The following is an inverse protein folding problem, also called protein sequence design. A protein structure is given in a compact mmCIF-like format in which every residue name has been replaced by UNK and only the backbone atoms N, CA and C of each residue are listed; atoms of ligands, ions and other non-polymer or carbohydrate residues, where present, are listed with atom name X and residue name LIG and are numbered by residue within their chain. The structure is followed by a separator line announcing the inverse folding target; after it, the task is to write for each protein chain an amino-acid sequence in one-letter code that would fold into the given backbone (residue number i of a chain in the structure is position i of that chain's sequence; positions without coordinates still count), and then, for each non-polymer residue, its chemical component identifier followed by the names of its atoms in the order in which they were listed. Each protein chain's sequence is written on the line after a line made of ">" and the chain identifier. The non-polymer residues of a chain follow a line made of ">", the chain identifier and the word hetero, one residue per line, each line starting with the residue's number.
data_IF_657118043340
#
_entry.id   IF_657118043340
#
_cell.length_a   1.000
_cell.length_b   1.000
_cell.length_c   1.000
_cell.angle_alpha   90.00
_cell.angle_beta   90.00
_cell.angle_gamma   90.00
#
_symmetry.space_group_name_H-M   'P 1'
#
loop_
_entity.id
_entity.type
_entity.pdbx_description
1 polymer ?
#
# COMPACT_ATOMS: atom_id res chain seq x y z
N UNK A 1 -16.79 28.27 1.80
CA UNK A 1 -17.11 27.73 1.68
C UNK A 1 -17.46 26.42 1.87
N UNK A 2 -17.87 25.54 1.54
CA UNK A 2 -18.01 24.67 1.86
C UNK A 2 -17.14 23.52 0.85
N UNK A 3 -17.01 24.22 0.19
CA UNK A 3 -15.55 23.38 -0.96
C UNK A 3 -14.79 23.47 -0.17
N UNK A 4 -14.09 24.23 0.16
CA UNK A 4 -12.92 23.76 1.27
C UNK A 4 -12.15 23.46 1.39
N UNK A 5 -13.43 22.35 2.56
CA UNK A 5 -12.90 21.57 3.48
C UNK A 5 -12.83 20.10 2.15
N UNK A 6 -13.21 20.31 1.37
CA UNK A 6 -13.17 19.30 0.45
C UNK A 6 -11.58 19.49 -0.57
N UNK A 7 -11.44 20.48 -0.12
CA UNK A 7 -9.89 20.15 -0.81
C UNK A 7 -8.64 19.74 0.13
N UNK A 8 -8.95 20.59 2.20
CA UNK A 8 -7.99 19.79 2.53
C UNK A 8 -7.70 18.58 2.59
N UNK A 9 -8.88 17.49 2.91
CA UNK A 9 -8.47 17.08 3.53
C UNK A 9 -8.29 15.34 2.44
N UNK A 10 -7.30 15.16 1.38
CA UNK A 10 -7.54 14.27 0.35
C UNK A 10 -6.06 13.12 1.14
N UNK A 11 -6.89 11.82 0.83
CA UNK A 11 -6.08 10.76 2.10
C UNK A 11 -5.75 9.98 0.71
N UNK A 12 -4.36 9.40 0.48
CA UNK A 12 -3.77 8.49 -0.21
C UNK A 12 -3.39 7.41 0.70
N UNK A 13 -3.37 5.78 0.57
CA UNK A 13 -2.55 4.74 0.75
C UNK A 13 -1.45 4.70 0.06
N UNK A 14 -0.58 4.65 0.28
CA UNK A 14 0.48 3.78 -0.67
C UNK A 14 1.00 2.45 -0.11
N UNK A 15 1.59 1.95 -0.90
CA UNK A 15 1.66 0.37 -0.42
C UNK A 15 2.65 -0.32 -1.73
N UNK A 16 3.22 -0.92 -1.10
CA UNK A 16 4.47 -1.33 -1.91
C UNK A 16 5.24 -2.43 -1.31
N UNK A 17 5.69 -3.28 -1.23
CA UNK A 17 7.14 -3.82 -0.48
C UNK A 17 7.69 -5.16 -0.68
N UNK A 18 8.06 -5.78 0.47
CA UNK A 18 8.75 -6.76 0.41
C UNK A 18 10.20 -6.39 0.60
N UNK A 19 10.60 -5.57 -0.37
CA UNK A 19 12.41 -4.96 0.13
C UNK A 19 12.51 -3.47 0.16
N UNK A 20 13.28 -3.11 0.15
CA UNK A 20 13.94 -1.35 0.25
C UNK A 20 13.50 -0.88 -0.86
N UNK A 21 13.80 -1.98 -1.82
CA UNK A 21 13.85 -1.21 -3.28
C UNK A 21 12.37 -0.87 -3.41
N UNK A 22 11.42 -0.82 -3.26
CA UNK A 22 9.66 -0.73 -3.61
C UNK A 22 9.20 0.32 -2.75
N UNK A 23 10.06 0.53 -1.48
CA UNK A 23 9.90 1.59 -0.80
C UNK A 23 10.45 3.22 -0.87
N UNK A 24 11.89 2.54 -1.11
CA UNK A 24 12.23 4.14 -1.54
C UNK A 24 11.60 5.14 -2.80
N UNK A 25 10.83 4.33 -3.48
CA UNK A 25 10.57 5.02 -4.97
C UNK A 25 9.25 5.89 -4.13
N UNK A 26 8.63 5.16 -3.11
CA UNK A 26 7.21 5.74 -2.39
C UNK A 26 8.00 6.90 -1.10
N UNK A 27 8.88 6.38 -1.20
CA UNK A 27 8.94 7.70 -0.03
C UNK A 27 9.54 8.84 -0.71
N UNK A 28 10.12 8.91 -2.17
CA UNK A 28 10.52 9.92 -2.66
C UNK A 28 9.16 10.70 -3.53
N UNK A 29 8.10 9.92 -3.75
CA UNK A 29 6.93 11.06 -3.76
C UNK A 29 6.31 11.42 -2.83
N UNK A 30 6.60 11.50 -1.33
CA UNK A 30 5.89 12.05 -0.34
C UNK A 30 6.00 12.94 -0.21
N UNK A 31 7.00 14.12 -0.34
CA UNK A 31 6.60 15.83 -0.54
C UNK A 31 6.33 16.14 -1.67
N UNK A 32 6.13 15.62 -2.38
CA UNK A 32 4.54 16.24 -3.69
C UNK A 32 3.50 15.85 -3.58
N UNK A 33 2.99 14.83 -2.98
CA UNK A 33 1.78 14.51 -2.63
C UNK A 33 1.69 15.57 -1.35
N UNK A 34 1.88 15.38 -0.45
CA UNK A 34 2.49 16.80 0.51
C UNK A 34 1.85 17.85 0.25
N UNK A 35 2.48 18.15 -0.89
CA UNK A 35 1.99 20.00 -1.57
C UNK A 35 0.88 19.54 -2.14
N UNK A 36 0.51 18.43 -2.32
CA UNK A 36 -0.73 18.49 -3.30
C UNK A 36 -2.21 18.26 -2.20
N UNK A 37 -1.36 18.38 -1.17
CA UNK A 37 -2.80 18.16 -0.06
C UNK A 37 -2.87 16.53 0.57
N UNK A 38 -2.21 16.01 0.27
CA UNK A 38 -2.66 14.43 0.34
C UNK A 38 -2.10 14.55 2.17
N UNK A 39 -2.59 13.68 2.50
CA UNK A 39 -2.42 12.62 3.98
C UNK A 39 -2.07 11.29 3.63
N UNK A 40 -1.24 10.98 3.83
CA UNK A 40 -0.51 9.62 3.40
C UNK A 40 -0.64 8.74 4.47
N UNK A 41 -1.06 7.52 4.33
CA UNK A 41 -0.53 6.71 4.88
C UNK A 41 -0.07 4.87 4.47
N UNK A 42 0.76 4.43 4.88
CA UNK A 42 1.01 3.19 4.44
C UNK A 42 1.04 1.77 4.86
N UNK A 43 0.86 0.95 4.20
CA UNK A 43 0.14 -0.30 4.23
C UNK A 43 1.72 -1.16 3.70
N UNK A 44 2.04 -2.24 4.65
CA UNK A 44 3.43 -2.57 4.17
C UNK A 44 2.89 -4.14 4.97
N UNK A 45 4.44 -4.92 5.00
CA UNK A 45 4.41 -5.98 5.64
C UNK A 45 4.82 -5.89 7.53
N UNK A 46 4.69 -7.08 8.09
CA UNK A 46 4.56 -6.75 9.59
C UNK A 46 6.21 -6.09 9.81
N UNK A 47 7.32 -6.53 9.00
CA UNK A 47 8.16 -6.60 9.65
C UNK A 47 9.25 -6.05 8.40
N UNK A 48 10.57 -5.95 8.93
CA UNK A 48 11.27 -5.06 7.36
C UNK A 48 11.84 -3.81 7.91
N UNK A 49 13.05 -3.00 7.05
CA UNK A 49 13.31 -2.17 7.07
C UNK A 49 12.29 -1.47 6.85
N UNK A 50 11.14 -1.70 5.94
CA UNK A 50 10.18 -0.83 4.98
C UNK A 50 9.83 0.06 6.67
N UNK A 51 9.25 -0.52 7.32
CA UNK A 51 8.29 0.11 8.52
C UNK A 51 9.07 1.65 9.19
N UNK A 52 10.36 0.86 9.38
CA UNK A 52 11.13 2.16 9.79
C UNK A 52 11.43 3.27 8.72
N UNK A 53 11.53 3.21 8.08
CA UNK A 53 11.83 3.99 6.59
C UNK A 53 10.64 4.96 6.69
N UNK A 54 9.96 3.99 6.66
CA UNK A 54 8.04 4.97 6.37
C UNK A 54 8.07 5.76 7.45
N UNK A 55 7.69 5.35 9.18
CA UNK A 55 8.05 5.97 10.17
C UNK A 55 8.64 6.72 10.21
N UNK A 56 10.23 7.08 9.76
CA UNK A 56 10.96 8.09 9.77
C UNK A 56 10.43 9.37 9.14
N UNK A 57 9.56 9.10 7.85
CA UNK A 57 9.17 10.14 6.83
C UNK A 57 7.74 10.57 7.73
N UNK A 58 7.00 10.47 9.45
CA UNK A 58 5.95 10.79 9.54
C UNK A 58 4.72 10.27 9.41
N UNK A 59 4.79 8.91 8.35
CA UNK A 59 3.63 8.54 8.10
C UNK A 59 3.43 7.71 8.46
N UNK A 60 1.99 7.26 8.99
CA UNK A 60 1.01 6.11 9.70
C UNK A 60 1.69 4.98 8.89
N UNK A 61 2.19 3.75 9.60
CA UNK A 61 2.83 2.57 9.01
C UNK A 61 1.30 1.86 9.44
N UNK A 62 0.82 0.54 8.77
CA UNK A 62 0.03 -0.46 9.18
C UNK A 62 0.86 -1.48 8.32
N UNK A 63 0.53 -2.87 9.63
CA UNK A 63 1.15 -3.76 8.56
C UNK A 63 -0.08 -4.90 8.23
N UNK A 64 -0.15 -5.29 7.45
CA UNK A 64 -0.57 -6.76 7.02
C UNK A 64 0.14 -8.00 6.84
N UNK A 65 -0.69 -9.08 6.78
CA UNK A 65 -0.08 -10.08 6.70
C UNK A 65 -0.40 -10.68 5.39
N UNK A 66 1.28 -11.00 4.69
CA UNK A 66 0.84 -11.50 3.62
C UNK A 66 2.35 -12.39 2.97
N UNK A 67 2.07 -13.19 2.02
CA UNK A 67 3.05 -14.27 1.84
C UNK A 67 4.43 -13.68 1.28
N UNK A 68 5.41 -14.66 0.79
CA UNK A 68 6.46 -14.13 0.19
C UNK A 68 6.63 -14.27 -1.34
N UNK A 69 6.58 -13.26 -1.83
CA UNK A 69 6.17 -13.88 -3.43
C UNK A 69 7.21 -15.09 -3.97
N UNK A 70 8.56 -14.95 -3.53
CA UNK A 70 9.50 -16.32 -3.57
C UNK A 70 9.01 -17.74 -3.41
N UNK A 71 7.97 -17.23 -2.35
CA UNK A 71 7.69 -18.89 -1.85
C UNK A 71 6.32 -18.95 -2.66
N UNK A 72 5.79 -18.73 -3.45
CA UNK A 72 4.76 -19.00 -4.03
C UNK A 72 4.90 -19.89 -4.91
N UNK A 73 6.06 -20.00 -5.40
CA UNK A 73 6.36 -21.18 -6.25
C UNK A 73 6.90 -22.41 -5.69
N UNK A 74 7.52 -22.21 -4.09
CA UNK A 74 7.39 -23.70 -3.74
C UNK A 74 6.83 -24.22 -2.87
N UNK A 75 6.30 -25.39 -3.81
CA UNK A 75 4.88 -26.03 -3.05
C UNK A 75 4.84 -26.17 -1.68
N UNK A 76 5.94 -26.34 -0.89
CA UNK A 76 6.14 -26.50 0.18
C UNK A 76 5.28 -25.35 0.85
N UNK A 77 4.57 -24.41 0.42
CA UNK A 77 4.24 -23.05 1.02
C UNK A 77 3.05 -22.60 0.78
N UNK A 78 2.12 -23.99 0.82
CA UNK A 78 0.69 -23.76 0.40
C UNK A 78 0.02 -22.93 1.75
N UNK A 79 0.54 -22.14 2.93
CA UNK A 79 -0.21 -21.82 3.79
C UNK A 79 -0.10 -20.35 3.25
N UNK A 80 0.94 -19.78 2.49
CA UNK A 80 0.95 -18.73 2.05
C UNK A 80 -0.42 -17.99 1.63
N UNK A 81 -1.54 -18.50 0.67
CA UNK A 81 -2.60 -18.57 0.00
C UNK A 81 -3.03 -17.41 1.30
N UNK A 82 -3.64 -18.49 2.73
CA UNK A 82 -3.87 -18.12 3.86
C UNK A 82 -3.65 -16.53 4.47
N UNK A 83 -2.11 -16.79 3.93
CA UNK A 83 -1.60 -15.27 4.76
C UNK A 83 -2.45 -14.19 3.97
N UNK A 84 -2.11 -14.33 2.51
CA UNK A 84 -2.96 -13.26 1.66
C UNK A 84 -4.14 -12.89 1.87
N UNK A 85 -5.26 -14.21 2.44
CA UNK A 85 -6.48 -14.00 2.19
C UNK A 85 -6.92 -13.33 3.78
N UNK A 86 -5.51 -13.20 4.59
CA UNK A 86 -5.72 -12.61 5.94
C UNK A 86 -5.25 -11.11 5.89
N UNK A 87 -4.39 -11.13 5.07
CA UNK A 87 -4.14 -9.92 4.94
C UNK A 87 -5.03 -9.01 3.97
N UNK A 88 -5.74 -9.47 2.64
CA UNK A 88 -7.00 -9.44 2.20
C UNK A 88 -8.05 -8.60 3.20
N UNK A 89 -8.49 -9.20 4.13
CA UNK A 89 -9.13 -9.01 4.85
C UNK A 89 -8.89 -7.53 6.06
N UNK A 90 -7.33 -7.95 6.44
CA UNK A 90 -6.54 -7.13 6.97
C UNK A 90 -7.21 -5.42 6.38
N UNK A 91 -6.86 -5.54 5.25
CA UNK A 91 -6.82 -4.37 3.67
C UNK A 91 -8.05 -4.32 4.19
N UNK A 92 -9.17 -4.20 3.97
CA UNK A 92 -10.33 -3.85 4.25
C UNK A 92 -10.36 -3.25 5.12
N UNK A 93 -10.17 -3.73 6.50
CA UNK A 93 -10.53 -3.75 7.50
C UNK A 93 -10.19 -1.68 7.55
N UNK A 94 -8.33 -2.02 7.13
CA UNK A 94 -7.85 -0.70 7.09
C UNK A 94 -8.20 0.34 6.23
N UNK A 95 -8.67 0.07 4.89
CA UNK A 95 -9.18 0.74 4.24
C UNK A 95 -10.65 1.36 4.46
N UNK A 96 -11.49 0.61 5.21
CA UNK A 96 -12.63 1.47 5.57
C UNK A 96 -12.32 2.19 6.64
N UNK A 97 -11.45 1.94 7.50
CA UNK A 97 -11.04 2.59 8.76
C UNK A 97 -10.38 4.23 7.93
N UNK A 98 -9.83 4.11 7.12
CA UNK A 98 -8.80 5.05 6.67
C UNK A 98 -9.52 6.42 5.67
N UNK A 99 -10.79 5.36 4.78
CA UNK A 99 -11.27 6.23 3.70
C UNK A 99 -10.21 6.96 2.64
N UNK A 100 -9.51 6.22 2.36
CA UNK A 100 -8.40 6.86 1.13
C UNK A 100 -9.36 7.53 0.07
N UNK A 101 -8.90 8.21 -0.79
CA UNK A 101 -9.63 8.68 -1.92
C UNK A 101 -8.72 8.07 -3.06
N UNK A 102 -7.33 7.45 -2.63
CA UNK A 102 -6.72 6.85 -4.10
C UNK A 102 -6.14 5.51 -2.99
N UNK A 103 -5.63 4.44 -3.46
CA UNK A 103 -4.61 3.82 -2.95
C UNK A 103 -3.59 3.79 -4.44
N UNK A 104 -1.86 3.81 -3.48
CA UNK A 104 -0.81 3.85 -4.77
C UNK A 104 -0.42 2.64 -4.56
N UNK A 105 -0.39 1.60 -5.78
CA UNK A 105 0.81 0.49 -5.35
C UNK A 105 1.84 0.91 -5.90
N UNK A 106 3.26 0.81 -5.69
CA UNK A 106 4.57 0.80 -6.29
C UNK A 106 4.91 -0.74 -6.80
N UNK A 107 4.15 -1.97 -6.31
CA UNK A 107 4.53 -3.29 -6.67
C UNK A 107 4.85 -4.24 -5.78
N UNK A 108 5.46 -5.14 -5.78
CA UNK A 108 5.45 -6.10 -4.82
C UNK A 108 4.42 -7.19 -4.29
N UNK A 109 4.80 -8.34 -3.52
CA UNK A 109 3.46 -9.00 -3.30
C UNK A 109 2.91 -8.49 -2.23
N UNK A 110 3.50 -7.81 -1.19
CA UNK A 110 2.53 -7.13 0.16
C UNK A 110 1.19 -6.14 -0.68
N UNK A 111 1.42 -5.48 -1.85
CA UNK A 111 0.08 -4.54 -2.78
C UNK A 111 -1.02 -5.49 -2.78
N UNK A 112 -0.50 -6.61 -3.25
CA UNK A 112 -1.77 -7.75 -3.68
C UNK A 112 -2.75 -8.11 -3.02
N UNK A 113 -2.61 -7.84 -2.07
CA UNK A 113 -4.14 -8.15 -1.06
C UNK A 113 -4.83 -6.20 -0.56
N UNK A 114 -3.94 -5.41 -0.70
CA UNK A 114 -4.09 -4.13 -0.61
C UNK A 114 -4.63 -3.60 -2.06
N UNK A 115 -4.47 -3.85 -2.76
CA UNK A 115 -4.92 -3.55 -4.07
C UNK A 115 -6.53 -4.31 -4.38
N UNK A 116 -6.49 -5.21 -3.82
CA UNK A 116 -7.95 -6.25 -3.98
C UNK A 116 -8.61 -5.68 -3.01
N UNK A 117 -8.05 -5.65 -2.20
CA UNK A 117 -8.89 -5.12 -1.17
C UNK A 117 -9.40 -3.53 -1.78
N UNK A 118 -8.88 -2.80 -1.95
CA UNK A 118 -9.13 -1.15 -2.36
C UNK A 118 -10.40 -1.67 -3.60
N UNK A 119 -10.24 -2.96 -4.29
CA UNK A 119 -11.33 -2.48 -5.67
C UNK A 119 -12.41 -2.83 -4.97
N UNK A 120 -12.49 -4.22 -4.03
CA UNK A 120 -13.57 -4.29 -3.34
C UNK A 120 -13.82 -3.04 -2.93
N UNK A 121 -13.68 -2.15 -2.07
CA UNK A 121 -14.03 -1.07 -1.56
C UNK A 121 -14.34 -0.38 -2.15
N UNK A 122 -14.01 -0.60 -3.65
CA UNK A 122 -14.57 0.79 -4.71
C UNK A 122 -13.83 2.23 -4.37
N UNK A 123 -12.40 1.64 -4.27
CA UNK A 123 -11.90 2.99 -4.54
C UNK A 123 -10.52 2.77 -5.31
N UNK A 124 -10.63 3.71 -6.27
CA UNK A 124 -9.10 4.05 -6.92
C UNK A 124 -8.12 3.54 -6.66
N UNK A 125 -7.48 2.96 -7.45
CA UNK A 125 -5.98 1.82 -7.46
C UNK A 125 -5.27 2.30 -8.79
N UNK A 126 -3.94 2.83 -8.24
CA UNK A 126 -3.03 3.17 -9.42
C UNK A 126 -2.06 2.39 -8.99
N UNK A 127 -1.49 1.42 -10.27
CA UNK A 127 -0.72 0.54 -10.06
C UNK A 127 0.46 1.09 -10.75
N UNK A 128 1.61 1.36 -10.25
CA UNK A 128 3.05 1.61 -11.16
C UNK A 128 3.98 0.27 -11.43
N UNK A 129 3.95 0.15 -12.39
CA UNK A 129 4.42 -1.36 -13.25
C UNK A 129 5.60 -1.21 -13.92
N UNK A 130 6.56 -0.79 -13.38
CA UNK A 130 7.53 0.05 -14.32
C UNK A 130 8.19 -1.23 -15.45
N UNK A 131 8.08 -2.38 -15.10
CA UNK A 131 8.24 -3.11 -16.56
C UNK A 131 7.19 -2.98 -17.98
N UNK A 132 6.08 -2.57 -17.47
CA UNK A 132 6.06 -1.92 -18.53
C UNK A 132 6.50 -1.08 -19.83
N UNK A 133 6.46 -1.50 -20.17
CA UNK A 133 6.72 -1.58 -21.75
C UNK A 133 6.48 -1.70 -22.20
N UNK A 134 6.40 -1.97 -22.08
CA UNK A 134 6.24 -1.97 -22.41
C UNK A 134 5.98 -1.68 -23.66
N UNK A 135 5.80 -1.61 -23.59
CA UNK A 135 5.89 -1.46 -24.22
C UNK A 135 5.65 -1.35 -24.67
#
# INVERSE_FOLDING_TARGET
>A
MLQERDYSMKKIVMTGGGTAGHVTPNIALMPALRNEGFEISYIGSYEGIEKRLIEEQGVPYYGISSGKLRRYFDPKNFSDPFKVLKGYAQSIRLLKKIKPDVVFSKGGFVSVPVVLAAKHCKIPAIIDRKSTRLN
#
